data_IF_189791080155
#
_entry.id   IF_189791080155
#
_cell.length_a   1.000
_cell.length_b   1.000
_cell.length_c   1.000
_cell.angle_alpha   90.00
_cell.angle_beta   90.00
_cell.angle_gamma   90.00
#
_symmetry.space_group_name_H-M   'P 1'
#
loop_
_entity.id
_entity.type
_entity.pdbx_description
1 polymer ?
#
# COMPACT_ATOMS: atom_id res chain seq x y z
N UNK A 1 6.83 -1.75 -13.50
CA UNK A 1 5.79 -1.71 -12.34
C UNK A 1 4.64 -3.16 -13.23
N UNK A 2 4.39 -4.18 -12.01
CA UNK A 2 3.48 -5.34 -12.50
C UNK A 2 2.11 -5.08 -12.52
N UNK A 3 1.46 -5.89 -12.70
CA UNK A 3 -0.57 -5.76 -12.87
C UNK A 3 -0.77 -5.42 -11.04
N UNK A 4 0.05 -6.32 -10.58
CA UNK A 4 -0.74 -6.12 -8.39
C UNK A 4 -0.55 -4.93 -8.13
N UNK A 5 0.74 -4.11 -9.07
CA UNK A 5 1.20 -2.61 -8.05
C UNK A 5 0.04 -1.48 -8.52
N UNK A 6 -0.40 -1.71 -10.18
CA UNK A 6 -1.25 -0.93 -11.15
C UNK A 6 -2.57 -1.29 -10.62
N UNK A 7 -2.76 -2.45 -9.92
CA UNK A 7 -3.98 -2.73 -8.98
C UNK A 7 -4.40 -2.11 -7.74
N UNK A 8 -3.59 -2.05 -7.00
CA UNK A 8 -3.51 -1.41 -5.71
C UNK A 8 -3.15 0.26 -6.12
N UNK A 9 -2.59 0.77 -6.87
CA UNK A 9 -2.32 2.01 -7.10
C UNK A 9 -4.03 2.64 -7.73
N UNK A 10 -4.65 1.91 -8.66
CA UNK A 10 -5.95 2.09 -8.88
C UNK A 10 -6.72 1.89 -7.71
N UNK A 11 -6.56 1.10 -7.13
CA UNK A 11 -8.03 0.88 -5.59
C UNK A 11 -7.66 1.69 -5.25
N UNK A 12 -6.66 2.18 -4.62
CA UNK A 12 -6.24 3.26 -3.65
C UNK A 12 -6.71 4.47 -4.18
N UNK A 13 -6.44 4.85 -5.72
CA UNK A 13 -6.24 6.41 -5.80
C UNK A 13 -8.10 6.17 -6.27
N UNK A 14 -9.06 5.84 -6.29
CA UNK A 14 -10.25 5.43 -6.10
C UNK A 14 -10.99 5.58 -4.57
N UNK A 15 -10.08 5.69 -3.67
CA UNK A 15 -10.67 5.53 -2.26
C UNK A 15 -9.57 6.94 -1.63
N UNK A 16 -8.74 7.11 -2.37
CA UNK A 16 -8.14 8.55 -1.75
C UNK A 16 -9.25 10.22 -1.98
N UNK A 17 -9.26 10.86 -0.91
CA UNK A 17 -9.94 11.91 -1.51
C UNK A 17 -8.72 12.35 -2.43
N UNK A 18 -9.96 13.50 -3.41
CA UNK A 18 -9.89 14.13 -4.78
C UNK A 18 -8.50 15.08 -4.73
N UNK A 19 -8.75 15.90 -3.53
CA UNK A 19 -7.12 17.10 -3.38
C UNK A 19 -6.41 16.08 -2.85
N UNK A 20 -6.14 14.72 -2.33
CA UNK A 20 -4.94 14.05 -2.03
C UNK A 20 -4.44 12.92 -2.93
N UNK A 21 -4.88 13.29 -4.69
CA UNK A 21 -5.11 12.01 -5.02
C UNK A 21 -3.63 11.64 -5.90
N UNK A 22 -3.05 13.52 -5.97
CA UNK A 22 -1.56 13.30 -6.73
C UNK A 22 -0.63 13.34 -5.71
N UNK A 23 -0.54 13.10 -4.16
CA UNK A 23 -0.08 12.83 -3.05
C UNK A 23 0.28 11.26 -2.86
N UNK A 24 -1.14 10.74 -3.24
CA UNK A 24 -1.14 9.13 -2.70
C UNK A 24 -0.65 8.41 -3.98
N UNK A 25 -0.56 9.07 -5.04
CA UNK A 25 0.56 8.18 -6.18
C UNK A 25 1.35 8.61 -6.24
N UNK A 26 2.27 9.56 -5.46
CA UNK A 26 3.41 9.43 -5.95
C UNK A 26 4.02 8.65 -4.64
N UNK A 27 3.07 8.56 -3.47
CA UNK A 27 3.45 7.86 -2.31
C UNK A 27 3.89 6.29 -2.75
N UNK A 28 2.40 5.76 -3.11
CA UNK A 28 2.88 4.58 -3.54
C UNK A 28 3.66 4.07 -4.92
N UNK A 29 3.60 4.97 -5.49
CA UNK A 29 4.43 4.65 -7.03
C UNK A 29 6.46 4.63 -6.40
N UNK A 30 6.39 5.59 -5.16
CA UNK A 30 8.24 5.56 -4.09
C UNK A 30 8.03 3.87 -3.70
N UNK A 31 7.03 3.86 -2.97
CA UNK A 31 6.81 2.51 -2.19
C UNK A 31 6.99 1.29 -3.09
N UNK A 32 6.58 1.00 -4.34
CA UNK A 32 6.72 0.07 -5.59
C UNK A 32 8.19 0.30 -6.74
N UNK A 33 8.84 1.50 -6.01
CA UNK A 33 10.00 1.22 -6.70
C UNK A 33 11.43 1.62 -6.13
N UNK A 34 11.08 1.40 -4.60
CA UNK A 34 11.67 0.06 -3.78
C UNK A 34 11.52 -1.01 -3.47
N UNK A 35 10.40 -1.51 -4.29
CA UNK A 35 10.10 -3.13 -3.48
C UNK A 35 11.32 -4.00 -4.49
N UNK A 36 11.55 -3.49 -5.75
CA UNK A 36 12.57 -4.42 -6.07
C UNK A 36 13.88 -4.80 -5.62
N UNK A 37 14.13 -3.71 -4.10
CA UNK A 37 15.64 -3.47 -3.59
C UNK A 37 15.10 -3.92 -2.55
N UNK A 38 14.10 -4.23 -1.69
CA UNK A 38 13.66 -4.28 -0.56
C UNK A 38 12.73 -5.19 -0.31
N UNK A 39 12.22 -6.10 0.84
CA UNK A 39 10.90 -7.10 0.82
C UNK A 39 10.34 -5.90 1.73
N UNK A 40 9.03 -6.04 1.88
CA UNK A 40 8.06 -5.44 2.17
C UNK A 40 7.87 -6.08 3.55
N UNK A 41 8.62 -5.94 4.84
CA UNK A 41 8.67 -6.14 5.88
C UNK A 41 7.32 -5.71 6.35
N UNK A 42 7.11 -6.28 7.37
CA UNK A 42 5.55 -5.88 8.61
C UNK A 42 6.16 -4.62 8.77
N UNK A 43 6.46 -4.09 9.36
CA UNK A 43 7.54 -2.41 9.77
C UNK A 43 7.32 -1.54 8.55
N UNK A 44 7.24 -2.06 7.20
CA UNK A 44 7.36 -1.27 6.23
C UNK A 44 5.67 -0.92 5.49
N UNK A 45 4.96 -2.60 5.84
CA UNK A 45 3.46 -2.24 5.67
C UNK A 45 3.14 -1.17 6.71
N UNK A 46 3.47 -1.38 8.15
CA UNK A 46 2.84 -0.22 8.97
C UNK A 46 3.25 1.52 8.88
N UNK A 47 4.19 1.68 8.38
CA UNK A 47 4.90 2.80 7.65
C UNK A 47 3.85 3.26 6.59
N UNK A 48 3.35 2.75 5.62
CA UNK A 48 3.25 2.50 4.20
C UNK A 48 1.74 3.15 4.60
N UNK A 49 1.01 1.84 5.62
CA UNK A 49 -0.46 2.40 5.84
C UNK A 49 -0.54 3.91 6.78
N UNK A 50 0.08 4.17 7.98
CA UNK A 50 0.35 5.21 8.69
C UNK A 50 0.51 6.47 7.83
N UNK A 51 1.02 6.31 6.27
CA UNK A 51 1.10 7.65 5.57
C UNK A 51 -0.14 7.52 4.69
N UNK A 52 -0.31 6.15 4.02
CA UNK A 52 -1.75 6.31 3.52
C UNK A 52 -3.26 6.54 3.83
N UNK A 53 -3.35 5.97 5.00
CA UNK A 53 -4.33 6.06 5.83
C UNK A 53 -5.10 7.78 5.80
N UNK A 54 -4.15 8.72 5.97
CA UNK A 54 -4.33 10.07 6.37
C UNK A 54 -5.63 10.51 4.56
N UNK A 55 -4.64 10.05 3.58
CA UNK A 55 -5.03 9.90 2.47
C UNK A 55 -6.28 9.66 2.03
N UNK A 56 -6.67 8.66 2.43
CA UNK A 56 -7.73 7.97 1.83
C UNK A 56 -9.19 8.53 2.83
N UNK A 57 -10.24 8.26 2.46
CA UNK A 57 -11.45 8.40 2.92
C UNK A 57 -11.72 7.65 4.12
N UNK A 58 -12.68 7.86 5.02
CA UNK A 58 -12.44 7.61 6.14
C UNK A 58 -13.40 5.51 6.33
N UNK A 59 -14.39 5.69 4.99
CA UNK A 59 -15.05 4.58 4.77
C UNK A 59 -14.70 3.48 4.38
N UNK A 60 -13.13 3.77 3.64
CA UNK A 60 -12.60 2.66 3.13
C UNK A 60 -11.27 2.41 3.56
N UNK A 61 -10.91 2.97 5.14
CA UNK A 61 -9.67 2.31 5.71
C UNK A 61 -9.47 0.80 6.09
N UNK A 62 -10.74 0.05 6.45
CA UNK A 62 -10.58 -1.14 6.46
C UNK A 62 -9.96 -1.96 5.38
N UNK A 63 -10.88 -1.58 3.78
CA UNK A 63 -10.52 -1.94 2.62
C UNK A 63 -9.18 -1.98 2.44
N UNK A 64 -8.46 -1.00 2.98
CA UNK A 64 -7.05 0.05 2.42
C UNK A 64 -6.27 -1.12 3.38
N UNK A 65 -6.67 -1.11 4.28
CA UNK A 65 -5.40 -2.18 5.46
C UNK A 65 -5.36 -3.31 4.77
N UNK A 66 -6.88 -4.09 4.47
CA UNK A 66 -6.85 -5.50 4.03
C UNK A 66 -6.02 -5.98 2.48
N UNK A 67 -6.40 -4.66 1.98
CA UNK A 67 -5.59 -4.57 0.66
C UNK A 67 -3.85 -4.71 1.08
N UNK A 68 -3.69 -4.09 1.81
CA UNK A 68 -2.32 -3.81 1.89
C UNK A 68 -1.56 -4.98 2.80
N UNK A 69 -2.40 -5.57 3.93
CA UNK A 69 -1.78 -6.84 3.94
C UNK A 69 -1.32 -8.52 3.46
N UNK A 70 -2.89 -8.31 2.40
CA UNK A 70 -2.61 -9.10 1.15
C UNK A 70 -2.05 -8.66 0.03
N UNK A 71 -1.15 -7.65 -0.15
CA UNK A 71 -0.07 -7.33 -0.93
C UNK A 71 1.07 -8.01 -1.01
N UNK A 72 1.24 -8.89 -2.37
CA UNK A 72 2.41 -10.35 -2.52
C UNK A 72 3.48 -9.25 -2.57
N UNK A 73 4.35 -9.01 -1.35
CA UNK A 73 5.80 -9.22 -0.93
C UNK A 73 6.09 -9.35 0.38
N UNK A 74 5.40 -10.27 1.40
CA UNK A 74 6.08 -10.57 2.45
C UNK A 74 7.13 -11.64 2.22
N UNK A 75 7.93 -11.01 2.07
CA UNK A 75 9.25 -12.38 2.30
C UNK A 75 9.92 -12.96 3.83
N UNK A 76 8.78 -13.43 4.27
CA UNK A 76 9.29 -14.02 5.30
C UNK A 76 7.94 -15.34 5.09
N UNK A 77 8.74 -15.94 5.90
CA UNK A 77 8.16 -17.96 6.00
C UNK A 77 7.24 -17.44 7.11
N UNK A 78 6.11 -18.01 6.93
CA UNK A 78 5.19 -18.12 8.68
C UNK A 78 5.92 -19.10 9.01
N UNK A 79 6.81 -18.56 9.75
CA UNK A 79 7.26 -19.13 11.68
C UNK A 79 5.42 -19.26 12.35
N UNK A 80 5.23 -20.35 11.92
CA UNK A 80 4.13 -20.83 12.84
C UNK A 80 5.03 -21.65 13.47
N UNK A 81 5.64 -21.14 15.39
CA UNK A 81 5.14 -21.92 15.96
C UNK A 81 5.94 -21.29 17.47
#
# INVERSE_FOLDING_TARGET
MNQDQLDLLNFFLNRTFDSKRGQAEILLLQVFSTQENRPLTQHRIDDIESKLLPLVKPEYFAAVKERLDHFPNRNEPLTME
#
